data_IF_264568225989
#
_entry.id   IF_264568225989
#
_cell.length_a   1.000
_cell.length_b   1.000
_cell.length_c   1.000
_cell.angle_alpha   90.00
_cell.angle_beta   90.00
_cell.angle_gamma   90.00
#
_symmetry.space_group_name_H-M   'P 1'
#
loop_
_entity.id
_entity.type
_entity.pdbx_description
1 polymer ?
#
# COMPACT_ATOMS: atom_id res chain seq x y z
N UNK A 1 0.76 40.66 3.50
CA UNK A 1 1.64 39.84 2.90
C UNK A 1 0.68 38.52 2.85
N UNK A 2 0.43 37.99 1.64
CA UNK A 2 0.16 36.53 1.58
C UNK A 2 0.63 35.12 1.44
N UNK A 3 0.54 34.76 2.51
CA UNK A 3 1.04 33.44 2.80
C UNK A 3 0.89 32.62 2.22
N UNK A 4 1.33 32.48 0.81
CA UNK A 4 1.50 31.15 0.23
C UNK A 4 2.34 29.75 0.98
N UNK A 5 1.78 28.57 1.27
CA UNK A 5 1.70 27.56 1.31
C UNK A 5 2.85 27.13 0.41
N UNK A 6 3.71 26.26 0.40
CA UNK A 6 4.54 25.37 -0.13
C UNK A 6 4.47 24.46 0.23
N UNK A 7 4.94 23.26 -0.83
CA UNK A 7 4.85 21.82 -0.75
C UNK A 7 5.91 21.66 0.56
N UNK A 8 5.83 20.82 1.17
CA UNK A 8 6.59 20.38 2.54
C UNK A 8 6.49 18.74 1.90
N UNK A 9 8.36 18.38 2.11
CA UNK A 9 8.48 17.22 1.91
C UNK A 9 7.94 15.93 3.05
N UNK A 10 7.89 17.19 4.33
CA UNK A 10 7.36 16.21 5.57
C UNK A 10 5.95 15.40 4.80
N UNK A 11 5.31 15.79 4.40
CA UNK A 11 4.43 14.89 3.68
C UNK A 11 4.40 13.78 3.07
N UNK A 12 5.34 13.59 2.55
CA UNK A 12 5.76 12.03 1.69
C UNK A 12 6.30 11.69 2.55
N UNK A 13 6.37 11.60 4.25
CA UNK A 13 6.75 10.96 5.38
C UNK A 13 5.46 10.25 5.84
N UNK A 14 4.40 10.38 5.69
CA UNK A 14 3.23 9.57 5.70
C UNK A 14 2.69 8.60 4.43
N UNK A 15 2.94 7.38 4.72
CA UNK A 15 1.95 6.95 3.91
C UNK A 15 1.19 7.13 3.36
N UNK A 16 0.01 7.42 3.39
CA UNK A 16 -0.98 8.18 3.15
C UNK A 16 -1.11 8.82 2.32
N UNK A 17 -0.25 9.52 2.11
CA UNK A 17 -0.20 10.71 1.24
C UNK A 17 1.30 10.52 0.07
N UNK A 18 2.43 9.96 0.55
CA UNK A 18 3.56 9.96 -0.81
C UNK A 18 3.08 8.31 -1.65
N UNK A 19 1.79 7.78 -0.98
CA UNK A 19 1.34 6.37 -2.07
C UNK A 19 0.62 7.30 -3.23
N UNK A 20 0.58 8.17 -3.52
CA UNK A 20 -0.32 9.24 -4.39
C UNK A 20 0.31 10.46 -5.03
N UNK A 21 0.53 10.99 -3.85
CA UNK A 21 1.21 12.80 -3.69
C UNK A 21 3.07 12.67 -4.70
N UNK A 22 2.86 13.73 -5.12
CA UNK A 22 4.19 13.47 -5.86
C UNK A 22 4.29 15.54 -6.05
N UNK A 23 5.46 15.91 -6.14
CA UNK A 23 5.72 17.42 -5.69
C UNK A 23 6.55 17.20 -7.06
N UNK A 24 6.61 18.75 -7.60
CA UNK A 24 5.93 19.43 -9.06
C UNK A 24 7.70 19.64 -8.67
N UNK A 25 8.49 19.54 -9.66
CA UNK A 25 9.84 20.16 -10.24
C UNK A 25 9.90 21.57 -10.07
N UNK A 26 9.02 22.19 -11.15
CA UNK A 26 9.08 22.66 -11.85
C UNK A 26 7.90 24.47 -10.19
N UNK A 27 7.23 23.43 -9.59
CA UNK A 27 6.82 24.60 -8.89
C UNK A 27 6.43 24.32 -7.44
N UNK A 28 6.84 24.81 -6.47
CA UNK A 28 6.96 24.15 -5.16
C UNK A 28 5.48 24.58 -4.77
N UNK A 29 4.49 25.84 -5.65
CA UNK A 29 3.48 25.60 -5.21
C UNK A 29 2.01 25.07 -5.77
N UNK A 30 2.63 23.70 -6.28
CA UNK A 30 1.41 22.88 -6.87
C UNK A 30 1.96 21.76 -6.35
N UNK A 31 0.73 20.50 -6.13
CA UNK A 31 1.18 19.59 -5.90
C UNK A 31 0.34 18.23 -7.08
N UNK A 32 1.16 17.19 -7.25
CA UNK A 32 0.60 16.30 -8.52
C UNK A 32 -0.13 15.07 -7.85
N UNK A 33 -1.24 14.39 -8.21
CA UNK A 33 -1.81 13.15 -7.69
C UNK A 33 -1.59 12.60 -9.03
N UNK A 34 -0.47 11.29 -8.45
CA UNK A 34 -0.18 10.33 -9.42
C UNK A 34 -1.59 9.30 -10.07
N UNK A 35 -2.65 9.16 -9.28
CA UNK A 35 -3.46 8.18 -9.10
C UNK A 35 -4.60 9.17 -10.53
N UNK A 36 -4.36 10.45 -9.80
CA UNK A 36 -5.67 11.39 -10.77
C UNK A 36 -4.83 11.65 -11.85
N UNK A 37 -3.50 11.56 -12.17
CA UNK A 37 -2.87 12.35 -12.93
C UNK A 37 -3.22 13.75 -13.22
N UNK A 38 -3.11 14.48 -12.13
CA UNK A 38 -3.81 15.77 -11.73
C UNK A 38 -3.45 16.43 -11.04
N UNK A 39 -3.21 17.96 -11.38
CA UNK A 39 -1.81 18.90 -10.59
C UNK A 39 -3.17 19.68 -10.12
N UNK A 40 -2.79 20.26 -8.73
CA UNK A 40 -3.83 21.33 -8.09
C UNK A 40 -2.45 22.23 -7.14
N UNK A 41 -3.27 23.36 -6.78
CA UNK A 41 -2.40 24.36 -6.37
C UNK A 41 -2.49 24.09 -4.72
N UNK A 42 -1.16 24.52 -4.28
CA UNK A 42 -1.20 24.89 -2.50
C UNK A 42 -1.81 25.96 -2.48
N UNK A 43 -1.76 27.29 -2.75
CA UNK A 43 -1.98 28.62 -2.69
C UNK A 43 -2.06 28.62 -0.94
N UNK A 44 -2.74 29.19 -0.51
CA UNK A 44 -3.49 29.56 0.58
C UNK A 44 -3.87 28.06 1.77
N UNK A 45 -3.73 27.17 0.64
CA UNK A 45 -4.73 25.82 1.52
C UNK A 45 -3.69 24.65 2.60
N UNK A 46 -2.30 24.82 1.37
CA UNK A 46 -1.29 24.11 1.72
C UNK A 46 -1.95 22.40 1.90
N UNK A 47 -1.48 21.98 3.59
CA UNK A 47 -1.74 20.86 3.29
C UNK A 47 -3.19 20.72 3.80
N UNK A 48 -4.25 21.01 3.53
CA UNK A 48 -5.90 21.07 3.41
C UNK A 48 -6.01 20.95 2.24
N UNK A 49 -5.81 21.12 1.52
CA UNK A 49 -5.67 20.91 -0.10
C UNK A 49 -5.59 19.58 -0.42
N UNK A 50 -4.16 19.00 -0.25
CA UNK A 50 -4.21 17.84 0.03
C UNK A 50 -5.64 16.63 0.50
N UNK A 51 -5.75 17.06 1.32
CA UNK A 51 -6.49 16.51 2.60
C UNK A 51 -7.88 16.32 2.09
N UNK A 52 -7.95 17.45 1.55
CA UNK A 52 -9.34 17.79 0.52
C UNK A 52 -9.27 16.93 -0.57
N UNK A 53 -8.42 16.71 -1.26
CA UNK A 53 -8.25 15.94 -2.13
C UNK A 53 -8.35 14.79 -2.46
N UNK A 54 -7.08 13.97 -1.32
CA UNK A 54 -7.57 12.55 -0.96
C UNK A 54 -9.17 12.29 -0.32
N UNK A 55 -9.77 13.05 0.14
CA UNK A 55 -11.56 12.94 0.81
C UNK A 55 -12.18 13.60 -0.73
N UNK A 56 -12.50 13.50 -1.92
CA UNK A 56 -12.79 13.91 -2.94
C UNK A 56 -12.81 12.51 -3.90
N UNK A 57 -14.39 12.25 -4.27
CA UNK A 57 -15.02 11.08 -5.04
C UNK A 57 -14.41 11.04 -5.64
N UNK A 58 -13.96 11.79 -6.57
CA UNK A 58 -12.66 11.08 -8.07
C UNK A 58 -11.46 10.18 -7.10
N UNK A 59 -10.78 10.91 -6.62
CA UNK A 59 -9.83 9.95 -6.10
C UNK A 59 -9.96 8.78 -5.07
N UNK A 60 -10.85 9.11 -4.39
CA UNK A 60 -11.16 7.48 -3.57
C UNK A 60 -11.67 6.26 -4.46
N UNK A 61 -12.71 6.39 -5.85
CA UNK A 61 -12.96 5.75 -6.93
C UNK A 61 -11.68 5.08 -7.72
N UNK A 62 -10.84 6.20 -7.58
CA UNK A 62 -9.44 5.61 -8.47
C UNK A 62 -8.53 5.22 -7.83
N UNK A 63 -8.66 5.18 -6.15
CA UNK A 63 -7.83 4.37 -5.45
C UNK A 63 -8.25 2.90 -5.52
N UNK A 64 -9.70 2.82 -5.37
CA UNK A 64 -10.45 1.80 -5.33
C UNK A 64 -10.14 0.63 -6.58
N UNK A 65 -10.66 1.35 -7.48
CA UNK A 65 -10.14 1.10 -9.08
C UNK A 65 -8.53 0.41 -8.66
N UNK A 66 -7.39 0.76 -8.54
CA UNK A 66 -5.98 0.49 -8.17
C UNK A 66 -5.84 -0.74 -7.58
N UNK A 67 -6.59 -0.64 -6.26
CA UNK A 67 -6.87 -1.86 -5.00
C UNK A 67 -8.09 -2.88 -6.26
N UNK A 68 -8.75 -3.14 -6.71
CA UNK A 68 -9.10 -3.85 -7.54
C UNK A 68 -8.57 -4.85 -8.71
N UNK A 69 -7.61 -3.90 -9.42
CA UNK A 69 -6.89 -4.21 -10.10
C UNK A 69 -5.65 -5.20 -9.51
N UNK A 70 -4.63 -4.80 -8.66
CA UNK A 70 -4.13 -5.84 -7.93
C UNK A 70 -4.47 -6.86 -7.25
N UNK A 71 -6.04 -7.29 -7.19
CA UNK A 71 -6.35 -8.26 -6.15
C UNK A 71 -7.07 -9.26 -7.69
N UNK A 72 -6.88 -8.89 -9.01
CA UNK A 72 -6.78 -9.83 -9.97
C UNK A 72 -5.73 -10.78 -10.33
N UNK A 73 -4.51 -10.78 -9.95
CA UNK A 73 -3.64 -11.30 -9.86
C UNK A 73 -3.49 -12.44 -9.00
N UNK A 74 -4.25 -13.19 -8.47
CA UNK A 74 -4.10 -14.20 -7.20
C UNK A 74 -5.01 -15.20 -7.73
N UNK A 75 -5.39 -15.69 -8.98
CA UNK A 75 -5.86 -16.93 -9.49
C UNK A 75 -4.78 -17.62 -9.90
N UNK A 76 -4.15 -18.93 -8.71
CA UNK A 76 -3.60 -19.62 -8.94
C UNK A 76 -2.58 -20.48 -7.82
N UNK A 77 -3.51 -20.36 -6.25
CA UNK A 77 -3.18 -21.64 -5.62
C UNK A 77 -4.44 -21.67 -4.50
N UNK A 78 -5.19 -22.34 -5.21
CA UNK A 78 -5.84 -23.77 -4.71
C UNK A 78 -5.82 -24.85 -4.63
N UNK A 79 -4.99 -25.33 -3.53
CA UNK A 79 -5.75 -26.92 -3.36
C UNK A 79 -6.06 -26.78 -1.93
N UNK A 80 -7.43 -26.57 -1.88
CA UNK A 80 -8.11 -27.59 -0.62
C UNK A 80 -7.17 -28.67 0.03
N UNK A 81 -7.22 -28.36 1.38
CA UNK A 81 -6.58 -29.55 2.35
C UNK A 81 -8.18 -30.53 3.02
N UNK A 82 -8.15 -31.58 2.26
CA UNK A 82 -9.07 -32.20 2.37
C UNK A 82 -8.42 -33.87 2.50
N UNK A 83 -8.42 -34.36 3.37
CA UNK A 83 -8.32 -35.65 4.11
C UNK A 83 -8.72 -37.21 3.30
N UNK A 84 -7.62 -37.58 2.63
CA UNK A 84 -7.56 -39.15 3.28
C UNK A 84 -6.09 -39.61 2.06
N UNK A 85 -5.20 -40.08 2.12
CA UNK A 85 -3.90 -40.14 1.85
C UNK A 85 -3.09 -40.74 3.09
N UNK A 86 -3.22 -42.39 3.04
CA UNK A 86 -2.37 -43.06 3.98
C UNK A 86 -1.33 -42.85 4.31
N UNK A 87 -0.77 -42.70 5.84
CA UNK A 87 -0.15 -43.72 6.57
C UNK A 87 1.26 -44.45 5.78
N UNK A 88 1.98 -43.25 6.03
CA UNK A 88 3.40 -43.44 6.09
C UNK A 88 4.26 -42.58 6.87
N UNK A 89 5.17 -43.49 8.12
CA UNK A 89 6.54 -42.84 8.94
C UNK A 89 6.42 -42.19 9.67
N UNK A 90 5.24 -41.24 11.24
CA UNK A 90 5.59 -41.30 12.35
C UNK A 90 6.65 -42.04 13.23
N UNK A 91 7.98 -42.49 12.77
CA UNK A 91 8.95 -43.32 13.68
C UNK A 91 9.59 -42.65 14.55
N UNK A 92 9.03 -42.39 15.49
CA UNK A 92 9.52 -41.81 17.29
C UNK A 92 10.93 -41.67 17.19
N UNK A 93 11.41 -40.86 17.48
CA UNK A 93 12.77 -41.06 18.21
C UNK A 93 12.84 -41.76 19.82
N UNK A 94 12.61 -42.77 19.73
CA UNK A 94 12.64 -43.74 20.89
C UNK A 94 14.09 -43.75 21.24
N UNK A 95 14.67 -42.87 22.07
CA UNK A 95 16.24 -43.21 23.06
C UNK A 95 15.81 -44.63 23.65
N UNK A 96 16.52 -45.67 23.20
CA UNK A 96 17.28 -46.61 23.61
C UNK A 96 18.57 -46.89 24.03
N UNK A 97 19.17 -46.97 25.14
CA UNK A 97 20.81 -47.50 25.54
C UNK A 97 21.03 -48.60 24.99
N UNK A 98 22.58 -48.68 24.25
CA UNK A 98 22.68 -50.29 24.04
C UNK A 98 23.50 -50.50 25.40
N UNK A 99 23.67 -51.22 26.11
CA UNK A 99 24.96 -51.56 26.77
C UNK A 99 25.88 -52.52 26.20
N UNK A 100 26.99 -51.80 26.50
CA UNK A 100 27.96 -52.81 25.97
C UNK A 100 28.71 -54.26 26.83
N UNK A 101 28.92 -55.24 26.67
CA UNK A 101 28.82 -56.32 27.39
C UNK A 101 30.05 -56.15 28.68
#
# INVERSE_FOLDING_TARGET
MSNHTVFQDDWLSDPSFSSWLEKMPLNNKIAKCKLCVKTFDLSNMGRRAVSSHMNGIKHKKKVEASQKSASLFKKGASQNRSSLQLLIVRISRKRIRTMVN
#
